data_IF_382520863822
#
_entry.id   IF_382520863822
#
_cell.length_a   1.000
_cell.length_b   1.000
_cell.length_c   1.000
_cell.angle_alpha   90.00
_cell.angle_beta   90.00
_cell.angle_gamma   90.00
#
_symmetry.space_group_name_H-M   'P 1'
#
loop_
_entity.id
_entity.type
_entity.pdbx_description
1 polymer ?
#
# COMPACT_ATOMS: atom_id res chain seq x y z
N UNK A 1 -75.39 44.23 -29.67
CA UNK A 1 -74.44 45.13 -29.33
C UNK A 1 -73.74 44.27 -27.81
N UNK A 2 -72.70 43.21 -27.71
CA UNK A 2 -72.66 42.72 -26.35
C UNK A 2 -70.80 43.34 -26.06
N UNK A 3 -70.99 44.26 -25.02
CA UNK A 3 -69.78 44.39 -23.85
C UNK A 3 -69.38 43.52 -23.50
N UNK A 4 -67.59 43.29 -23.68
CA UNK A 4 -66.93 42.24 -23.24
C UNK A 4 -66.59 43.12 -21.53
N UNK A 5 -66.84 42.69 -20.01
CA UNK A 5 -65.94 42.86 -19.10
C UNK A 5 -64.68 41.49 -18.95
N UNK A 6 -63.49 42.37 -18.81
CA UNK A 6 -62.44 41.65 -18.50
C UNK A 6 -62.12 41.94 -17.21
N UNK A 7 -62.34 40.91 -16.65
CA UNK A 7 -62.07 41.19 -15.33
C UNK A 7 -60.54 40.13 -14.87
N UNK A 8 -60.04 41.78 -14.42
CA UNK A 8 -58.47 40.87 -13.88
C UNK A 8 -58.37 40.92 -12.37
N UNK A 9 -58.21 39.34 -12.20
CA UNK A 9 -57.97 39.07 -10.76
C UNK A 9 -56.86 38.99 -10.25
N UNK A 10 -56.87 40.07 -9.62
CA UNK A 10 -55.66 40.64 -8.41
C UNK A 10 -55.78 39.58 -7.43
N UNK A 11 -55.07 38.22 -7.42
CA UNK A 11 -54.89 37.98 -6.03
C UNK A 11 -53.71 38.73 -5.21
N UNK A 12 -53.89 39.90 -4.48
CA UNK A 12 -53.31 40.21 -3.82
C UNK A 12 -53.06 38.86 -2.55
N UNK A 13 -51.90 38.53 -2.39
CA UNK A 13 -52.17 37.58 -0.78
C UNK A 13 -51.95 38.79 0.52
N UNK A 14 -52.51 38.33 1.68
CA UNK A 14 -53.02 39.25 2.83
C UNK A 14 -51.42 39.29 3.47
N UNK A 15 -51.07 39.98 3.46
CA UNK A 15 -49.77 40.12 4.37
C UNK A 15 -49.21 38.97 5.43
N UNK A 16 -50.59 38.63 6.32
CA UNK A 16 -50.50 38.08 7.34
C UNK A 16 -50.31 36.67 6.47
N UNK A 17 -50.65 36.29 5.28
CA UNK A 17 -50.63 35.00 4.45
C UNK A 17 -48.62 35.05 4.41
N UNK A 18 -48.33 35.68 3.62
CA UNK A 18 -46.25 36.25 3.59
C UNK A 18 -45.53 35.88 4.34
N UNK A 19 -46.46 36.23 5.79
CA UNK A 19 -45.77 36.47 7.05
C UNK A 19 -45.74 34.81 7.44
N UNK A 20 -47.12 34.15 7.53
CA UNK A 20 -46.78 32.64 7.59
C UNK A 20 -46.14 31.86 6.76
N UNK A 21 -46.40 31.78 5.76
CA UNK A 21 -45.62 30.93 4.66
C UNK A 21 -43.62 31.50 4.62
N UNK A 22 -43.21 32.75 5.12
CA UNK A 22 -41.98 33.14 5.82
C UNK A 22 -41.52 32.48 6.91
N UNK A 23 -41.98 32.29 7.50
CA UNK A 23 -42.31 31.21 8.86
C UNK A 23 -41.93 30.03 9.05
N UNK A 24 -43.00 29.32 8.46
CA UNK A 24 -42.77 27.87 7.59
C UNK A 24 -41.62 27.76 6.89
N UNK A 25 -40.94 28.48 5.99
CA UNK A 25 -39.86 28.53 4.97
C UNK A 25 -38.33 28.60 6.56
N UNK A 26 -38.13 29.14 7.43
CA UNK A 26 -37.42 29.96 7.86
C UNK A 26 -37.48 28.56 9.11
N UNK A 27 -38.66 27.73 9.29
CA UNK A 27 -38.95 26.55 10.21
C UNK A 27 -38.15 25.41 9.42
N UNK A 28 -38.38 25.28 8.19
CA UNK A 28 -38.46 23.84 7.01
C UNK A 28 -36.70 24.06 7.08
N UNK A 29 -36.04 25.73 6.70
CA UNK A 29 -34.83 25.79 6.18
C UNK A 29 -34.05 25.29 7.86
N UNK A 30 -34.45 25.28 9.19
CA UNK A 30 -33.97 25.39 10.36
C UNK A 30 -33.99 23.68 10.40
N UNK A 31 -34.81 22.99 10.45
CA UNK A 31 -35.13 21.68 10.28
C UNK A 31 -33.84 20.91 9.38
N UNK A 32 -33.90 21.42 8.20
CA UNK A 32 -33.12 20.89 7.18
C UNK A 32 -31.71 21.01 8.06
N UNK A 33 -31.48 21.90 8.20
CA UNK A 33 -30.13 22.22 9.02
C UNK A 33 -30.03 21.80 10.06
N UNK A 34 -31.00 21.04 11.35
CA UNK A 34 -30.41 20.70 11.92
C UNK A 34 -30.50 19.39 11.60
N UNK A 35 -31.22 18.64 10.57
CA UNK A 35 -31.00 17.25 10.11
C UNK A 35 -29.97 16.95 9.20
N UNK A 36 -29.35 17.88 8.72
CA UNK A 36 -27.59 18.02 7.85
C UNK A 36 -26.88 18.08 8.76
N UNK A 37 -26.53 18.88 10.25
CA UNK A 37 -25.96 18.92 10.97
C UNK A 37 -25.97 17.73 12.18
N UNK A 38 -26.95 16.76 11.71
CA UNK A 38 -27.02 15.58 12.98
C UNK A 38 -26.50 14.61 11.75
N UNK A 39 -26.25 14.53 10.62
CA UNK A 39 -26.09 13.86 9.53
C UNK A 39 -24.55 13.27 9.58
N UNK A 40 -23.84 14.69 9.63
CA UNK A 40 -22.04 13.90 9.43
C UNK A 40 -21.20 14.00 11.09
N UNK A 41 -21.86 13.84 12.42
CA UNK A 41 -20.88 13.67 13.40
C UNK A 41 -21.73 12.44 14.71
N UNK A 42 -23.25 12.15 13.96
CA UNK A 42 -23.45 11.02 15.13
C UNK A 42 -23.97 9.50 14.98
N UNK A 43 -23.25 9.45 13.18
CA UNK A 43 -24.01 7.94 13.15
C UNK A 43 -22.78 7.03 12.75
N UNK A 44 -21.30 8.02 12.70
CA UNK A 44 -20.12 7.18 12.54
C UNK A 44 -19.71 6.91 13.97
N UNK A 45 -19.28 7.28 14.68
CA UNK A 45 -18.71 7.31 16.02
C UNK A 45 -19.41 6.41 17.24
N UNK A 46 -21.13 6.18 16.81
CA UNK A 46 -21.77 5.29 17.99
C UNK A 46 -21.37 4.37 17.42
N UNK A 47 -22.31 3.65 16.14
CA UNK A 47 -22.01 2.41 15.36
C UNK A 47 -20.42 1.52 15.80
N UNK A 48 -19.43 2.66 15.61
CA UNK A 48 -18.13 2.04 15.51
C UNK A 48 -17.43 1.41 17.02
N UNK A 49 -18.35 2.37 17.90
CA UNK A 49 -17.89 1.81 19.20
C UNK A 49 -18.26 0.85 19.94
N UNK A 50 -19.36 0.39 19.11
CA UNK A 50 -20.14 -0.99 19.16
C UNK A 50 -19.49 -2.09 18.61
N UNK A 51 -18.68 -2.17 17.79
CA UNK A 51 -18.00 -2.85 17.05
C UNK A 51 -16.96 -3.63 17.47
N UNK A 52 -16.39 -2.54 18.38
CA UNK A 52 -14.72 -2.49 18.99
C UNK A 52 -14.87 -3.08 20.22
N UNK A 53 -16.03 -3.95 21.07
CA UNK A 53 -15.86 -4.29 22.23
C UNK A 53 -14.97 -4.82 23.38
N UNK A 54 -14.12 -5.27 22.55
CA UNK A 54 -12.99 -5.58 22.78
C UNK A 54 -11.57 -4.78 23.40
N UNK A 55 -11.80 -3.32 22.54
CA UNK A 55 -10.60 -2.30 22.13
C UNK A 55 -10.15 -2.49 20.92
N UNK A 56 -8.77 -1.62 20.89
CA UNK A 56 -7.49 -1.51 20.07
C UNK A 56 -7.03 -2.68 20.19
N UNK A 57 -6.41 -3.11 18.61
CA UNK A 57 -5.42 -3.93 18.59
C UNK A 57 -4.56 -3.40 17.34
N UNK A 58 -2.73 -3.13 17.56
CA UNK A 58 -1.76 -2.81 16.93
C UNK A 58 -1.91 -3.86 16.35
N UNK A 59 -1.80 -4.29 14.92
CA UNK A 59 -0.86 -5.51 13.84
C UNK A 59 0.02 -4.67 13.51
N UNK A 60 1.05 -5.64 14.29
CA UNK A 60 2.19 -5.29 13.37
C UNK A 60 2.66 -6.20 12.41
N UNK A 61 3.24 -5.32 11.29
CA UNK A 61 3.41 -5.65 9.77
C UNK A 61 5.32 -5.57 9.37
N UNK A 62 5.67 -6.42 9.37
CA UNK A 62 6.74 -6.05 8.65
C UNK A 62 7.09 -6.21 6.69
N UNK A 63 8.04 -6.09 6.72
CA UNK A 63 7.95 -5.97 4.67
C UNK A 63 9.06 -5.38 4.41
N UNK A 64 9.77 -6.45 3.14
CA UNK A 64 11.10 -6.50 2.48
C UNK A 64 11.03 -4.78 1.33
N UNK A 65 9.95 -4.36 1.70
CA UNK A 65 10.05 -3.24 0.56
C UNK A 65 9.23 -2.51 1.67
N UNK A 66 9.45 -0.96 1.96
CA UNK A 66 8.96 -0.15 2.72
C UNK A 66 7.13 0.11 1.94
N UNK A 67 7.89 0.53 0.69
CA UNK A 67 6.41 1.58 0.27
C UNK A 67 5.71 0.28 -0.19
N UNK A 68 5.48 -0.55 -0.84
CA UNK A 68 4.41 -1.77 -0.90
C UNK A 68 4.14 -2.10 0.54
N UNK A 69 4.73 -2.21 1.50
CA UNK A 69 4.23 -2.48 2.96
C UNK A 69 3.32 -1.68 3.69
N UNK A 70 3.93 -0.25 3.37
CA UNK A 70 2.63 0.84 4.18
C UNK A 70 1.50 1.17 2.61
N UNK A 71 1.67 0.40 1.41
CA UNK A 71 1.05 0.95 0.71
C UNK A 71 -0.78 -0.50 1.28
N UNK A 72 -0.07 -1.50 1.76
CA UNK A 72 -0.95 -1.98 2.04
C UNK A 72 -1.63 -1.98 3.80
N UNK A 73 -1.12 -1.19 4.17
CA UNK A 73 -1.08 -1.32 5.90
C UNK A 73 -2.20 -0.26 5.48
N UNK A 74 -1.90 1.14 4.83
CA UNK A 74 -3.03 2.41 4.67
C UNK A 74 -3.82 1.49 4.41
N UNK A 75 -4.40 0.69 2.68
CA UNK A 75 -5.26 0.33 2.37
C UNK A 75 -6.24 -1.02 3.47
N UNK A 76 -5.78 -1.41 4.24
CA UNK A 76 -6.13 -2.08 5.26
C UNK A 76 -6.67 -1.49 6.37
N UNK A 77 -6.10 -0.35 7.40
CA UNK A 77 -6.43 0.44 7.95
C UNK A 77 -7.49 1.12 7.75
N UNK A 78 -7.56 1.85 6.05
CA UNK A 78 -8.76 2.52 5.39
C UNK A 78 -10.06 1.57 5.65
N UNK A 79 -10.12 -0.02 5.56
CA UNK A 79 -11.09 -0.42 5.51
C UNK A 79 -12.18 -0.73 7.05
N UNK A 80 -11.42 0.16 8.11
CA UNK A 80 -11.53 -0.05 9.44
C UNK A 80 -11.55 -1.62 10.02
N UNK A 81 -10.82 -2.14 9.76
CA UNK A 81 -11.08 -3.88 9.76
C UNK A 81 -11.50 -4.05 11.69
N UNK A 82 -11.90 -4.61 11.83
CA UNK A 82 -12.87 -5.33 12.94
C UNK A 82 -12.29 -7.02 13.24
N UNK A 83 -11.49 -7.52 14.14
CA UNK A 83 -11.34 -9.30 13.99
C UNK A 83 -11.64 -9.19 15.94
N UNK A 84 -12.16 -10.33 16.26
CA UNK A 84 -13.04 -10.61 17.26
C UNK A 84 -13.00 -9.37 18.08
N UNK A 85 -13.82 -8.51 17.97
CA UNK A 85 -14.49 -7.61 18.35
C UNK A 85 -13.61 -6.66 19.07
N UNK A 86 -12.45 -6.21 18.20
CA UNK A 86 -11.44 -5.47 18.67
C UNK A 86 -11.01 -4.75 16.86
N UNK A 87 -10.60 -3.17 17.12
CA UNK A 87 -10.43 -2.68 16.03
C UNK A 87 -8.88 -2.63 15.61
N UNK A 88 -8.33 -3.01 14.54
CA UNK A 88 -7.26 -3.66 14.27
C UNK A 88 -6.87 -1.84 13.62
N UNK A 89 -5.55 -1.88 14.38
CA UNK A 89 -4.37 -0.92 13.60
C UNK A 89 -3.50 -1.52 12.92
N UNK A 90 -3.74 -1.52 11.80
CA UNK A 90 -2.08 -1.93 11.56
C UNK A 90 -1.14 -0.92 11.22
N UNK A 91 0.55 -1.56 11.67
CA UNK A 91 1.54 -0.65 11.89
C UNK A 91 2.98 -1.24 11.22
N UNK A 92 3.45 -0.66 10.77
CA UNK A 92 5.06 -0.90 10.48
C UNK A 92 5.87 -1.29 11.71
N UNK A 93 6.76 -2.40 10.95
CA UNK A 93 7.55 -2.74 12.31
C UNK A 93 9.01 -3.22 11.44
N UNK A 94 9.77 -2.92 12.28
CA UNK A 94 11.48 -2.90 11.33
C UNK A 94 12.02 -4.49 11.07
N UNK A 95 11.06 -5.17 11.97
CA UNK A 95 11.64 -6.76 12.71
C UNK A 95 10.77 -7.78 12.21
N UNK A 96 11.30 -8.59 11.12
CA UNK A 96 10.27 -9.92 11.20
C UNK A 96 9.96 -10.74 12.01
N UNK A 97 10.98 -10.79 13.19
CA UNK A 97 10.72 -11.62 14.71
C UNK A 97 9.11 -10.89 15.72
N UNK A 98 9.32 -9.66 15.17
CA UNK A 98 8.08 -8.75 16.06
C UNK A 98 6.60 -8.52 15.58
N UNK A 99 6.75 -9.14 14.13
CA UNK A 99 5.82 -9.27 13.33
C UNK A 99 4.57 -9.75 13.39
N UNK A 100 3.42 -9.88 13.05
CA UNK A 100 2.19 -10.70 12.70
C UNK A 100 1.78 -11.01 11.38
N UNK A 101 2.74 -10.55 10.64
CA UNK A 101 2.45 -10.33 8.79
C UNK A 101 3.65 -9.79 8.31
N UNK A 102 4.52 -10.67 7.55
CA UNK A 102 5.57 -10.23 6.37
C UNK A 102 4.86 -10.05 5.37
N UNK A 103 5.26 -8.95 4.28
CA UNK A 103 5.20 -8.57 3.13
C UNK A 103 6.58 -8.65 2.54
N UNK A 104 6.96 -9.76 1.59
CA UNK A 104 7.70 -9.84 0.49
C UNK A 104 7.39 -10.79 -0.40
N UNK A 105 8.36 -10.81 -1.98
CA UNK A 105 8.08 -11.65 -2.56
C UNK A 105 8.11 -13.23 -2.16
N UNK A 106 7.32 -13.76 -2.86
CA UNK A 106 7.44 -15.31 -1.93
C UNK A 106 8.38 -16.38 -2.98
N UNK A 107 9.68 -16.21 -1.93
CA UNK A 107 11.13 -16.99 -2.84
C UNK A 107 11.43 -17.76 -1.20
N UNK A 108 12.48 -18.80 -2.16
CA UNK A 108 13.37 -19.21 -1.34
C UNK A 108 13.96 -18.25 -0.49
N UNK A 109 14.96 -17.31 -0.48
CA UNK A 109 15.49 -16.56 0.62
C UNK A 109 14.32 -15.57 1.56
N UNK A 110 13.30 -15.51 1.04
CA UNK A 110 12.12 -14.90 1.95
C UNK A 110 11.92 -16.45 2.70
N UNK A 111 11.43 -17.26 2.23
CA UNK A 111 11.46 -18.34 3.52
C UNK A 111 12.44 -18.81 4.63
N UNK A 112 13.70 -18.33 3.71
CA UNK A 112 15.01 -18.33 4.93
C UNK A 112 15.25 -17.30 5.74
N UNK A 113 14.73 -16.18 5.10
CA UNK A 113 14.99 -15.15 6.16
C UNK A 113 13.75 -15.13 7.20
N UNK A 114 12.31 -16.03 7.38
CA UNK A 114 11.89 -16.24 8.17
C UNK A 114 12.12 -17.26 9.13
N UNK A 115 12.98 -18.13 8.92
CA UNK A 115 13.54 -19.67 9.13
C UNK A 115 14.23 -18.57 10.36
N UNK A 116 15.25 -17.78 9.74
CA UNK A 116 16.36 -17.11 10.07
C UNK A 116 16.00 -16.57 11.79
N UNK A 117 14.70 -15.63 11.67
CA UNK A 117 14.30 -15.24 12.58
C UNK A 117 13.22 -15.83 13.38
N UNK A 118 13.35 -16.90 13.20
CA UNK A 118 12.33 -18.00 13.89
C UNK A 118 10.90 -18.05 14.00
N UNK A 119 10.71 -17.65 12.63
CA UNK A 119 9.09 -17.16 12.25
C UNK A 119 8.94 -18.48 11.31
N UNK A 120 7.16 -18.78 11.41
CA UNK A 120 6.96 -19.90 10.99
C UNK A 120 5.29 -19.31 10.04
N UNK A 121 5.16 -19.07 8.67
CA UNK A 121 3.96 -19.06 8.50
C UNK A 121 2.60 -19.77 8.73
N UNK A 122 1.74 -18.96 9.02
CA UNK A 122 0.33 -19.68 9.49
C UNK A 122 -0.44 -20.63 8.32
N UNK A 123 0.01 -20.11 7.00
CA UNK A 123 -0.60 -21.15 6.44
C UNK A 123 0.16 -21.49 5.36
N UNK A 124 0.45 -22.60 4.22
CA UNK A 124 1.60 -23.46 3.74
C UNK A 124 1.38 -22.52 2.27
N UNK A 125 0.14 -21.98 1.74
CA UNK A 125 0.08 -21.11 -0.01
C UNK A 125 -0.25 -20.23 0.43
N UNK A 126 0.59 -18.61 0.85
CA UNK A 126 0.04 -17.77 1.13
C UNK A 126 0.07 -17.40 -0.44
N UNK A 127 -0.92 -16.44 -0.84
CA UNK A 127 -1.46 -15.38 -1.79
C UNK A 127 -0.71 -14.27 -2.49
N UNK A 128 -0.71 -13.66 -3.05
CA UNK A 128 -0.07 -12.84 -3.88
C UNK A 128 -1.10 -11.64 -3.21
N UNK A 129 -0.70 -10.49 -2.82
CA UNK A 129 -1.16 -9.27 -1.98
C UNK A 129 -1.13 -8.00 -2.58
N UNK A 130 -0.21 -8.27 -3.29
CA UNK A 130 0.34 -6.15 -4.22
C UNK A 130 1.43 -7.03 -5.09
N UNK A 131 1.18 -5.87 -6.23
CA UNK A 131 2.35 -5.91 -7.08
C UNK A 131 2.46 -4.13 -7.61
N UNK A 132 3.74 -4.03 -8.46
CA UNK A 132 4.09 -2.87 -8.57
C UNK A 132 5.07 -3.22 -9.92
N UNK A 133 5.06 -2.05 -10.82
CA UNK A 133 6.27 -2.21 -12.31
C UNK A 133 7.55 -1.91 -11.36
N UNK A 134 8.53 -2.39 -11.63
CA UNK A 134 9.85 -2.10 -11.55
C UNK A 134 10.94 -1.86 -12.86
N UNK A 135 11.43 -0.63 -12.28
CA UNK A 135 12.18 0.31 -13.73
C UNK A 135 13.64 0.47 -13.17
N UNK A 136 13.88 1.82 -14.11
CA UNK A 136 14.60 2.42 -13.57
C UNK A 136 14.77 3.45 -13.82
N UNK A 137 15.28 4.72 -12.65
CA UNK A 137 14.70 6.21 -12.41
C UNK A 137 16.17 6.63 -13.44
N UNK A 138 16.23 7.79 -13.85
CA UNK A 138 17.23 8.87 -14.12
C UNK A 138 16.35 9.94 -14.17
N UNK A 139 17.63 11.00 -14.65
CA UNK A 139 17.36 12.29 -15.29
C UNK A 139 16.83 12.33 -16.37
N UNK A 140 16.84 11.49 -17.48
CA UNK A 140 16.22 11.07 -18.97
C UNK A 140 15.68 9.85 -18.55
N UNK A 141 14.51 9.75 -19.55
CA UNK A 141 14.55 8.28 -20.11
C UNK A 141 15.25 7.52 -20.84
N UNK A 142 15.28 6.54 -20.76
CA UNK A 142 16.53 5.33 -21.53
C UNK A 142 15.66 4.13 -22.06
N UNK A 143 16.21 3.82 -23.25
CA UNK A 143 15.79 2.80 -23.99
C UNK A 143 16.38 1.37 -23.51
N UNK A 144 15.42 0.47 -22.74
CA UNK A 144 16.51 -0.57 -22.49
C UNK A 144 17.45 -1.49 -23.12
N UNK A 145 17.54 -1.21 -24.82
CA UNK A 145 18.39 -1.72 -25.21
C UNK A 145 19.77 -0.84 -25.01
N UNK A 146 19.56 0.42 -24.70
CA UNK A 146 21.01 1.07 -24.36
C UNK A 146 21.29 1.59 -22.99
N UNK A 147 20.63 0.51 -22.57
CA UNK A 147 21.12 0.27 -20.60
C UNK A 147 21.95 -0.65 -20.61
N UNK A 148 23.25 -0.22 -19.76
CA UNK A 148 24.04 -1.19 -19.10
C UNK A 148 24.28 -1.20 -17.75
N UNK A 149 24.23 -2.57 -17.32
CA UNK A 149 23.86 -2.42 -15.58
C UNK A 149 24.82 -1.52 -15.07
N UNK A 150 26.17 -1.65 -15.61
CA UNK A 150 27.43 -0.49 -14.95
C UNK A 150 27.21 0.54 -14.28
N UNK A 151 25.87 0.63 -15.47
CA UNK A 151 25.27 2.23 -15.07
C UNK A 151 24.25 2.45 -14.18
N UNK A 152 23.59 1.35 -13.88
CA UNK A 152 22.43 1.29 -12.69
C UNK A 152 22.89 1.03 -10.96
N UNK A 153 22.20 1.74 -10.35
CA UNK A 153 22.43 1.64 -9.05
C UNK A 153 21.29 0.84 -8.20
N UNK A 154 21.54 0.20 -7.17
CA UNK A 154 20.84 -0.66 -6.41
C UNK A 154 20.59 -0.54 -5.25
N UNK A 155 19.78 0.33 -4.76
CA UNK A 155 19.57 0.44 -3.28
C UNK A 155 18.52 -0.55 -2.36
N UNK A 156 19.54 -1.54 -2.20
CA UNK A 156 19.36 -2.95 -2.18
C UNK A 156 18.31 -3.19 -0.56
N UNK A 157 19.03 -1.59 0.57
CA UNK A 157 18.12 -1.50 1.45
C UNK A 157 16.89 -1.15 1.62
N UNK A 158 16.10 -0.41 0.91
CA UNK A 158 15.05 0.24 0.60
C UNK A 158 14.37 -0.58 -0.46
N UNK A 159 14.86 -1.03 -1.12
CA UNK A 159 14.25 -1.27 -2.83
C UNK A 159 14.60 -3.18 -3.02
N UNK A 160 14.68 -3.83 -2.27
CA UNK A 160 14.88 -5.35 -2.76
C UNK A 160 14.76 -5.64 -3.54
N UNK A 161 13.26 -6.13 -3.85
CA UNK A 161 12.88 -6.57 -4.70
C UNK A 161 13.22 -5.94 -6.25
N UNK A 162 12.85 -4.53 -6.55
CA UNK A 162 13.18 -3.63 -7.68
C UNK A 162 14.70 -4.21 -8.11
N UNK A 163 15.35 -4.01 -7.11
CA UNK A 163 17.08 -4.34 -7.27
C UNK A 163 17.37 -5.31 -7.79
N UNK A 164 16.78 -6.55 -7.32
CA UNK A 164 16.63 -8.18 -7.90
C UNK A 164 16.35 -8.21 -9.26
N UNK A 165 14.99 -7.93 -9.15
CA UNK A 165 14.36 -7.86 -11.21
C UNK A 165 15.49 -6.79 -11.76
N UNK A 166 15.06 -5.67 -11.64
CA UNK A 166 16.09 -4.97 -12.70
C UNK A 166 17.45 -5.34 -12.93
N UNK A 167 18.02 -6.19 -11.63
CA UNK A 167 19.80 -6.58 -12.22
C UNK A 167 19.33 -7.53 -13.30
N UNK A 168 18.59 -8.45 -12.99
CA UNK A 168 18.53 -10.02 -13.94
C UNK A 168 18.01 -9.29 -15.12
N UNK A 169 16.95 -8.74 -15.39
CA UNK A 169 16.77 -8.12 -16.65
C UNK A 169 17.73 -7.38 -17.54
N UNK A 170 18.64 -6.55 -16.47
CA UNK A 170 19.48 -5.65 -17.61
C UNK A 170 21.33 -6.30 -17.80
N UNK A 171 21.34 -7.13 -16.85
CA UNK A 171 22.76 -7.98 -17.07
C UNK A 171 22.34 -9.02 -17.55
N UNK A 172 21.23 -9.69 -18.06
CA UNK A 172 21.71 -10.61 -19.22
C UNK A 172 21.47 -12.45 -18.39
N UNK A 173 22.94 -11.93 -17.40
CA UNK A 173 22.88 -13.42 -16.92
C UNK A 173 23.11 -13.32 -15.36
N UNK A 174 22.82 -14.08 -14.30
CA UNK A 174 22.72 -14.55 -12.83
C UNK A 174 24.09 -13.93 -12.32
N UNK A 175 25.18 -14.30 -12.86
CA UNK A 175 26.27 -13.66 -12.26
C UNK A 175 27.29 -12.38 -12.45
N UNK A 176 26.80 -11.77 -13.67
CA UNK A 176 26.29 -10.44 -13.55
C UNK A 176 25.92 -9.33 -13.03
N UNK A 177 24.26 -10.19 -13.01
CA UNK A 177 23.39 -9.42 -11.67
C UNK A 177 23.91 -9.50 -10.71
N UNK A 178 24.75 -10.85 -10.07
CA UNK A 178 24.91 -10.76 -8.66
C UNK A 178 26.35 -9.87 -8.58
N UNK A 179 27.03 -9.90 -9.44
CA UNK A 179 28.51 -8.95 -9.89
C UNK A 179 27.60 -7.24 -9.40
N UNK A 180 26.86 -6.74 -10.11
CA UNK A 180 26.22 -5.50 -10.36
C UNK A 180 25.68 -5.43 -8.96
N UNK A 181 24.85 -5.87 -8.45
CA UNK A 181 24.34 -5.75 -7.46
C UNK A 181 25.33 -5.76 -5.70
N UNK A 182 26.56 -6.37 -6.48
CA UNK A 182 27.62 -6.27 -5.14
C UNK A 182 28.20 -4.85 -5.40
N UNK A 183 28.46 -4.67 -6.67
CA UNK A 183 29.45 -3.36 -7.26
C UNK A 183 28.93 -2.18 -7.50
N UNK A 184 27.44 -2.47 -7.74
CA UNK A 184 27.37 -0.45 -7.58
C UNK A 184 26.28 -0.48 -6.79
N UNK A 185 25.87 -1.39 -5.54
CA UNK A 185 25.04 -1.16 -4.22
C UNK A 185 25.08 0.18 -3.98
N UNK A 186 24.15 1.19 -3.45
CA UNK A 186 24.03 2.20 -2.71
C UNK A 186 23.27 2.42 -1.09
N UNK A 187 23.72 3.02 -0.50
CA UNK A 187 22.29 2.81 0.78
C UNK A 187 21.29 3.61 0.90
N UNK A 188 21.22 4.35 0.22
CA UNK A 188 20.00 5.12 -0.48
C UNK A 188 19.67 5.69 -1.63
N UNK A 189 18.46 6.26 -2.32
CA UNK A 189 18.53 6.83 -3.12
C UNK A 189 19.11 8.28 -3.49
N UNK A 190 19.69 8.64 -2.09
CA UNK A 190 20.03 9.98 -2.23
C UNK A 190 21.88 10.24 -2.82
N UNK A 191 22.35 8.92 -2.72
CA UNK A 191 23.87 8.13 -3.34
C UNK A 191 23.45 8.89 -4.92
N UNK A 192 22.30 8.55 -5.56
CA UNK A 192 22.79 8.81 -6.73
C UNK A 192 22.95 9.78 -7.85
N UNK A 193 24.00 9.49 -8.45
CA UNK A 193 24.57 10.23 -9.62
C UNK A 193 23.96 10.76 -10.69
N UNK A 194 22.37 11.06 -10.84
CA UNK A 194 21.90 11.27 -11.96
C UNK A 194 22.27 12.02 -12.75
N UNK A 195 23.28 13.08 -12.84
CA UNK A 195 23.56 14.20 -13.29
C UNK A 195 25.20 13.74 -14.26
N UNK A 196 25.44 12.71 -13.97
CA UNK A 196 26.69 11.40 -14.03
C UNK A 196 25.97 10.54 -15.32
N UNK A 197 24.59 10.38 -15.21
CA UNK A 197 24.00 9.83 -15.84
C UNK A 197 24.04 8.23 -16.02
N UNK A 198 23.65 8.07 -14.03
CA UNK A 198 23.14 7.06 -13.46
C UNK A 198 21.87 7.05 -13.29
N UNK A 199 21.34 5.76 -13.51
CA UNK A 199 19.80 5.21 -13.26
C UNK A 199 19.93 4.41 -11.77
N UNK A 200 18.56 4.52 -11.07
CA UNK A 200 18.11 4.24 -9.95
C UNK A 200 17.50 2.45 -9.93
N UNK A 201 17.53 1.74 -9.73
CA UNK A 201 16.52 0.87 -9.77
C UNK A 201 15.50 1.12 -8.87
N UNK A 202 14.36 1.05 -9.06
CA UNK A 202 12.96 1.29 -8.16
C UNK A 202 11.91 0.71 -8.36
N UNK A 203 10.64 0.68 -7.86
CA UNK A 203 9.48 0.62 -8.13
C UNK A 203 9.11 1.70 -9.07
N UNK A 204 7.84 1.57 -9.66
CA UNK A 204 7.21 2.97 -10.10
C UNK A 204 6.82 4.17 -9.50
N UNK A 205 6.33 3.36 -7.89
CA UNK A 205 5.71 4.24 -6.88
C UNK A 205 6.45 4.97 -6.05
N UNK A 206 7.83 4.76 -6.21
CA UNK A 206 8.99 5.13 -5.24
C UNK A 206 9.89 6.25 -5.89
N UNK A 207 9.96 6.30 -7.56
CA UNK A 207 10.71 7.58 -8.28
C UNK A 207 10.81 8.53 -7.77
N UNK A 208 12.29 9.33 -7.29
CA UNK A 208 12.26 10.16 -6.76
C UNK A 208 11.70 11.73 -7.33
N UNK A 209 11.43 12.82 -6.65
CA UNK A 209 11.28 13.52 -7.47
C UNK A 209 12.36 14.20 -8.26
N UNK A 210 11.90 14.62 -9.52
CA UNK A 210 12.38 15.14 -10.85
C UNK A 210 13.43 13.91 -11.22
N UNK A 211 12.87 12.61 -11.38
CA UNK A 211 13.51 11.30 -12.24
C UNK A 211 12.42 11.16 -12.87
N UNK A 212 12.90 10.77 -14.27
CA UNK A 212 11.69 9.89 -14.96
C UNK A 212 11.92 8.20 -14.72
N UNK A 213 10.88 7.61 -14.96
CA UNK A 213 10.60 5.99 -14.75
C UNK A 213 11.02 5.34 -16.19
N UNK A 214 11.49 4.15 -16.38
CA UNK A 214 12.18 3.67 -17.74
C UNK A 214 11.61 2.27 -17.13
N UNK A 215 10.12 1.86 -17.28
CA UNK A 215 10.27 0.25 -17.11
C UNK A 215 10.73 -1.14 -17.42
N UNK A 216 11.20 -1.87 -16.95
CA UNK A 216 12.08 -2.87 -17.43
C UNK A 216 11.28 -4.24 -17.83
N UNK A 217 9.84 -3.92 -17.65
CA UNK A 217 9.15 -5.25 -18.20
C UNK A 217 8.83 -5.61 -17.34
N UNK A 218 8.71 -5.76 -16.19
CA UNK A 218 9.02 -6.86 -14.58
C UNK A 218 8.42 -6.15 -13.50
N UNK A 219 7.15 -6.90 -13.22
CA UNK A 219 6.23 -6.28 -11.92
C UNK A 219 6.90 -7.16 -10.27
N UNK A 220 7.55 -6.22 -9.27
CA UNK A 220 7.55 -7.08 -8.05
C UNK A 220 6.36 -7.70 -7.54
N UNK A 221 6.23 -8.74 -6.96
CA UNK A 221 4.86 -9.65 -6.84
C UNK A 221 5.29 -9.46 -4.88
N UNK A 222 4.27 -8.96 -4.33
CA UNK A 222 4.43 -9.44 -3.13
C UNK A 222 3.59 -10.26 -2.19
N UNK A 223 4.10 -10.99 -1.60
CA UNK A 223 2.81 -12.08 -1.15
C UNK A 223 2.90 -11.59 0.57
N UNK A 224 1.78 -11.16 0.81
CA UNK A 224 1.10 -11.12 2.83
C UNK A 224 1.65 -12.49 3.30
N UNK A 225 2.64 -12.70 4.10
CA UNK A 225 2.47 -14.21 4.69
C UNK A 225 2.29 -14.03 6.49
N UNK A 226 0.95 -14.63 7.03
CA UNK A 226 0.12 -14.78 7.89
C UNK A 226 1.69 -15.45 9.01
N UNK A 227 1.55 -15.04 10.23
CA UNK A 227 2.76 -15.57 10.91
C UNK A 227 2.14 -16.05 12.17
N UNK A 228 2.31 -17.19 12.60
CA UNK A 228 2.24 -17.56 13.97
C UNK A 228 2.71 -17.00 15.25
N UNK A 229 1.70 -16.99 15.97
CA UNK A 229 2.22 -16.30 17.33
C UNK A 229 3.41 -16.96 17.63
N UNK A 230 3.85 -15.49 18.76
CA UNK A 230 4.92 -15.86 19.44
C UNK A 230 5.45 -15.23 20.64
N UNK A 231 6.30 -15.54 21.46
CA UNK A 231 6.43 -14.47 22.68
C UNK A 231 6.26 -12.93 22.69
N UNK A 232 6.07 -12.36 21.27
CA UNK A 232 5.97 -10.94 20.86
C UNK A 232 4.44 -10.74 20.18
N UNK A 233 3.98 -11.46 19.41
CA UNK A 233 2.70 -11.52 18.96
C UNK A 233 1.84 -12.58 19.57
N UNK A 234 0.82 -11.75 20.11
CA UNK A 234 -0.14 -12.84 20.93
C UNK A 234 -1.65 -13.27 19.40
N UNK A 235 -2.07 -14.36 19.70
CA UNK A 235 -3.26 -14.59 19.52
C UNK A 235 -3.94 -14.09 18.60
N UNK A 236 -4.16 -13.03 19.16
CA UNK A 236 -5.25 -11.94 18.55
C UNK A 236 -4.42 -11.59 17.34
N UNK A 237 -3.02 -10.77 17.49
CA UNK A 237 -2.45 -10.40 16.63
C UNK A 237 -2.23 -11.11 15.50
N UNK A 238 -2.35 -12.36 15.54
CA UNK A 238 -1.88 -13.63 14.30
C UNK A 238 -3.12 -14.23 14.11
N UNK A 239 -4.39 -13.92 14.23
CA UNK A 239 -5.88 -14.10 13.88
C UNK A 239 -5.83 -12.63 12.94
N UNK A 240 -5.42 -11.47 13.59
CA UNK A 240 -5.65 -10.00 12.69
C UNK A 240 -4.84 -9.97 11.31
N UNK A 241 -3.16 -11.46 11.61
CA UNK A 241 -2.43 -10.99 10.74
C UNK A 241 -3.14 -12.52 9.23
N UNK A 242 -3.59 -13.19 9.54
CA UNK A 242 -4.50 -13.97 8.89
C UNK A 242 -5.65 -13.03 8.00
N UNK A 243 -6.89 -12.30 8.86
CA UNK A 243 -7.66 -11.21 7.88
C UNK A 243 -6.98 -10.28 7.39
N UNK A 244 -5.85 -9.61 7.69
CA UNK A 244 -5.15 -8.79 6.87
C UNK A 244 -4.51 -9.57 5.82
N UNK A 245 -3.86 -11.07 5.53
CA UNK A 245 -3.38 -11.70 4.39
C UNK A 245 -4.55 -11.79 3.36
N UNK A 246 -6.21 -12.47 3.57
CA UNK A 246 -6.93 -12.65 3.01
C UNK A 246 -7.28 -11.35 2.73
N UNK A 247 -7.34 -10.26 3.30
CA UNK A 247 -7.74 -8.97 2.71
C UNK A 247 -7.23 -8.59 1.44
N UNK A 248 -5.65 -8.61 1.83
CA UNK A 248 -4.72 -8.39 0.72
C UNK A 248 -5.55 -8.79 -0.52
N UNK A 249 -4.85 -10.58 -0.21
CA UNK A 249 -5.23 -11.21 -1.41
C UNK A 249 -6.26 -10.80 -2.06
N UNK A 250 -7.70 -10.63 -1.82
CA UNK A 250 -8.86 -10.67 -2.72
C UNK A 250 -8.93 -9.37 -2.87
N UNK A 251 -8.02 -8.45 -3.03
CA UNK A 251 -7.70 -6.99 -3.53
C UNK A 251 -6.76 -7.24 -4.90
N UNK A 252 -6.23 -7.81 -4.65
CA UNK A 252 -4.69 -8.37 -5.56
C UNK A 252 -5.67 -8.06 -7.04
N UNK A 253 -5.34 -7.14 -7.83
CA UNK A 253 -5.72 -7.29 -9.13
C UNK A 253 -4.72 -7.55 -10.01
N UNK A 254 -3.40 -7.94 -10.16
CA UNK A 254 -2.39 -8.62 -10.78
C UNK A 254 -2.37 -10.01 -10.82
N UNK A 255 -1.29 -10.22 -11.77
CA UNK A 255 -1.18 -11.72 -11.88
C UNK A 255 0.35 -12.45 -11.26
N UNK A 256 -0.10 -13.29 -10.20
CA UNK A 256 1.48 -13.94 -10.17
C UNK A 256 2.89 -14.19 -10.88
N UNK A 257 2.34 -14.49 -12.56
CA UNK A 257 3.12 -14.66 -13.19
C UNK A 257 3.09 -13.44 -14.07
N UNK A 258 3.32 -11.98 -13.72
CA UNK A 258 3.98 -10.47 -13.88
C UNK A 258 5.66 -10.54 -13.44
N UNK A 259 5.71 -11.07 -12.42
CA UNK A 259 7.22 -11.52 -12.15
C UNK A 259 7.80 -11.99 -12.73
N UNK A 260 8.99 -12.37 -13.36
CA UNK A 260 10.06 -13.09 -13.98
C UNK A 260 10.45 -13.47 -12.85
N UNK A 261 11.01 -15.04 -13.43
CA UNK A 261 11.79 -16.40 -12.59
C UNK A 261 12.94 -15.47 -12.72
N UNK A 262 13.36 -15.17 -11.57
CA UNK A 262 14.76 -14.62 -10.72
C UNK A 262 15.64 -15.42 -10.27
N UNK A 263 16.74 -16.08 -10.52
CA UNK A 263 17.46 -17.10 -9.21
C UNK A 263 17.20 -16.63 -7.60
N UNK A 264 17.22 -17.88 -7.22
CA UNK A 264 17.79 -17.65 -5.52
C UNK A 264 19.19 -17.12 -5.32
N UNK A 265 20.36 -16.73 -6.22
CA UNK A 265 21.37 -15.96 -6.30
C UNK A 265 21.31 -15.02 -6.14
N UNK A 266 20.50 -14.32 -7.13
CA UNK A 266 20.11 -12.89 -7.38
C UNK A 266 19.40 -12.63 -6.18
N UNK A 267 18.07 -13.32 -6.15
CA UNK A 267 17.40 -12.70 -5.06
C UNK A 267 18.68 -12.97 -3.44
N UNK A 268 19.74 -13.37 -2.90
CA UNK A 268 20.11 -13.45 -1.84
C UNK A 268 20.92 -12.42 -1.89
N UNK A 269 21.58 -11.81 -3.04
CA UNK A 269 22.15 -10.84 -3.40
C UNK A 269 21.93 -9.61 -3.39
N UNK A 270 20.42 -9.35 -3.74
CA UNK A 270 19.85 -8.05 -3.31
C UNK A 270 19.30 -7.99 -1.86
N UNK A 271 19.68 -8.77 -0.98
CA UNK A 271 19.37 -8.54 0.64
C UNK A 271 20.39 -7.45 1.08
N UNK A 272 20.24 -6.99 2.43
CA UNK A 272 21.12 -5.92 2.84
C UNK A 272 22.30 -6.74 3.25
N UNK A 273 23.33 -6.33 3.23
CA UNK A 273 24.44 -6.69 3.94
C UNK A 273 24.81 -6.89 5.31
N UNK A 274 24.86 -8.30 5.39
CA UNK A 274 24.85 -8.77 6.70
C UNK A 274 23.84 -9.79 7.60
N UNK A 275 23.05 -10.17 6.55
CA UNK A 275 21.92 -11.50 6.59
C UNK A 275 21.24 -10.75 7.57
N UNK A 276 21.13 -9.80 8.10
CA UNK A 276 20.47 -9.05 8.91
C UNK A 276 19.21 -9.17 8.34
N UNK A 277 18.16 -9.91 7.75
CA UNK A 277 16.53 -10.07 8.02
C UNK A 277 16.28 -8.74 8.04
N UNK A 278 16.20 -7.59 7.34
CA UNK A 278 15.54 -6.57 8.15
C UNK A 278 15.23 -6.19 9.39
N UNK A 279 16.30 -5.79 9.87
CA UNK A 279 16.06 -5.07 11.45
C UNK A 279 15.49 -3.82 11.79
#
# INVERSE_FOLDING_TARGET
>A
MAKHASGKNNYRLSGELIALLVVLALIAAAVIWWLSSRGDDAGSTEAKAEECVAGELVLPVAASDKGAGQSLVDAYGDSAPVVRDYCVKPQLVDSVADAAVFVAPNTAVTHQSLESAGRTPAVSDPKAAYSEAVGVAGKDEVKLEDLTVDKVRFPVSEESAASALVASQVAGNDNDAVQALTDQRIGSADELNADGGEYLATAEDAVPEGLKFTPVGADAVYTAFPLNQNDKVDENQARAGQDFARFASERFDGTANDQPAVSDLVWAAALPAGGEAIT
#
